data_IF_543539600924
#
_entry.id   IF_543539600924
#
_cell.length_a   1.000
_cell.length_b   1.000
_cell.length_c   1.000
_cell.angle_alpha   90.00
_cell.angle_beta   90.00
_cell.angle_gamma   90.00
#
_symmetry.space_group_name_H-M   'P 1'
#
loop_
_entity.id
_entity.type
_entity.pdbx_description
1 polymer ?
#
# COMPACT_ATOMS: atom_id res chain seq x y z
N UNK A 1 -22.54 -24.91 -1.39
CA UNK A 1 -21.45 -23.63 -2.13
C UNK A 1 -20.20 -24.15 -2.01
N UNK A 2 -19.61 -24.55 -2.68
CA UNK A 2 -18.13 -25.53 -2.50
C UNK A 2 -16.86 -23.90 -2.43
N UNK A 3 -17.20 -23.52 -0.92
CA UNK A 3 -15.84 -22.33 -0.53
C UNK A 3 -14.42 -23.14 -0.78
N UNK A 4 -14.19 -24.40 -0.56
CA UNK A 4 -12.47 -24.79 -1.33
C UNK A 4 -12.18 -24.52 -2.58
N UNK A 5 -13.03 -24.89 -3.23
CA UNK A 5 -12.56 -24.71 -5.07
C UNK A 5 -12.92 -23.12 -5.32
N UNK A 6 -13.43 -22.35 -4.59
CA UNK A 6 -13.60 -21.06 -4.65
C UNK A 6 -12.65 -20.23 -4.61
N UNK A 7 -11.83 -20.34 -3.33
CA UNK A 7 -10.62 -20.33 -2.64
C UNK A 7 -9.62 -20.72 -3.72
N UNK A 8 -9.26 -21.73 -4.20
CA UNK A 8 -8.20 -22.13 -5.19
C UNK A 8 -8.75 -21.14 -6.65
N UNK A 9 -9.51 -20.95 -7.13
CA UNK A 9 -10.08 -19.80 -7.83
C UNK A 9 -9.18 -18.53 -7.58
N UNK A 10 -9.66 -18.06 -6.42
CA UNK A 10 -9.06 -16.84 -6.29
C UNK A 10 -7.73 -16.48 -6.18
N UNK A 11 -6.69 -17.98 -5.53
CA UNK A 11 -5.49 -17.75 -5.31
C UNK A 11 -5.03 -17.98 -6.52
N UNK A 12 -5.14 -18.33 -7.51
CA UNK A 12 -4.96 -17.98 -8.70
C UNK A 12 -4.70 -16.66 -9.75
N UNK A 13 -5.40 -15.85 -8.88
CA UNK A 13 -5.17 -14.55 -9.75
C UNK A 13 -5.43 -13.19 -8.78
N UNK A 14 -5.15 -13.24 -7.40
CA UNK A 14 -5.01 -12.68 -6.40
C UNK A 14 -4.07 -13.17 -5.80
N UNK A 15 -3.41 -11.96 -4.78
CA UNK A 15 -2.60 -12.15 -3.66
C UNK A 15 -3.50 -12.08 -2.09
N UNK A 16 -2.32 -13.55 -1.36
CA UNK A 16 -2.85 -13.95 0.03
C UNK A 16 -4.07 -12.95 0.74
N UNK A 17 -3.73 -11.90 0.64
CA UNK A 17 -4.74 -10.87 1.26
C UNK A 17 -6.18 -10.92 0.85
N UNK A 18 -5.79 -10.47 -0.67
CA UNK A 18 -6.92 -9.98 -1.47
C UNK A 18 -8.06 -11.25 -1.25
N UNK A 19 -7.24 -12.74 -1.29
CA UNK A 19 -8.17 -13.98 -1.29
C UNK A 19 -8.62 -13.94 -0.19
N UNK A 20 -8.05 -14.05 1.13
CA UNK A 20 -9.02 -13.28 2.50
C UNK A 20 -9.96 -12.78 2.31
N UNK A 21 -9.87 -11.32 2.07
CA UNK A 21 -10.98 -10.25 1.92
C UNK A 21 -11.87 -10.64 0.63
N UNK A 22 -11.90 -10.99 0.05
CA UNK A 22 -12.68 -11.75 -1.51
C UNK A 22 -13.52 -12.94 -0.89
N UNK A 23 -13.17 -13.69 -0.23
CA UNK A 23 -13.59 -15.15 0.34
C UNK A 23 -14.99 -14.17 1.40
N UNK A 24 -14.48 -13.39 2.41
CA UNK A 24 -15.02 -12.88 3.37
C UNK A 24 -16.16 -12.23 3.02
N UNK A 25 -15.92 -11.20 2.28
CA UNK A 25 -16.87 -10.36 1.77
C UNK A 25 -17.89 -11.27 0.49
N UNK A 26 -17.24 -12.22 -0.42
CA UNK A 26 -18.29 -13.10 -1.13
C UNK A 26 -19.26 -14.01 0.18
N UNK A 27 -18.68 -14.46 1.03
CA UNK A 27 -19.57 -15.25 2.13
C UNK A 27 -20.64 -14.37 2.11
N UNK A 28 -20.35 -13.34 3.09
CA UNK A 28 -20.76 -12.29 3.85
C UNK A 28 -22.15 -11.95 3.10
N UNK A 29 -21.84 -11.89 1.60
CA UNK A 29 -22.67 -11.19 1.09
C UNK A 29 -23.44 -11.83 -0.55
N UNK A 30 -23.30 -13.32 -0.27
CA UNK A 30 -23.57 -14.17 -1.51
C UNK A 30 -25.43 -14.12 -1.82
N UNK A 31 -25.56 -14.08 -0.92
CA UNK A 31 -27.12 -13.78 -0.93
C UNK A 31 -27.73 -12.83 -1.53
N UNK A 32 -27.36 -11.37 -1.58
CA UNK A 32 -27.18 -10.73 -2.74
C UNK A 32 -27.02 -10.59 -4.04
N UNK A 33 -26.65 -11.76 -4.13
CA UNK A 33 -25.81 -12.38 -5.66
C UNK A 33 -27.11 -13.47 -6.01
N UNK A 34 -27.29 -14.26 -5.45
CA UNK A 34 -28.22 -15.88 -5.52
C UNK A 34 -29.82 -14.66 -5.83
N UNK A 35 -30.07 -14.01 -4.69
CA UNK A 35 -31.78 -13.70 -4.23
C UNK A 35 -31.87 -12.05 -5.49
N UNK A 36 -30.76 -12.10 -6.74
CA UNK A 36 -30.88 -11.14 -7.65
C UNK A 36 -31.32 -9.63 -7.09
N UNK A 37 -30.69 -9.10 -5.80
CA UNK A 37 -30.79 -8.02 -4.87
C UNK A 37 -29.45 -7.46 -4.67
N UNK A 38 -29.23 -6.43 -5.32
CA UNK A 38 -28.54 -5.71 -4.95
C UNK A 38 -28.77 -4.04 -3.97
N UNK A 39 -29.44 -4.23 -3.69
CA UNK A 39 -30.44 -3.00 -2.76
C UNK A 39 -29.59 -2.60 -1.33
N UNK A 40 -29.14 -3.45 -1.02
CA UNK A 40 -28.65 -3.47 0.47
C UNK A 40 -27.65 -2.53 0.16
N UNK A 41 -26.84 -3.08 -0.91
CA UNK A 41 -25.81 -2.44 -1.50
C UNK A 41 -25.52 -0.75 -1.68
N UNK A 42 -26.61 -0.31 -1.87
CA UNK A 42 -26.67 1.21 -1.92
C UNK A 42 -26.57 1.47 -0.54
N UNK A 43 -26.93 1.13 0.17
CA UNK A 43 -26.71 1.62 1.85
C UNK A 43 -25.49 1.96 1.95
N UNK A 44 -24.72 0.89 1.11
CA UNK A 44 -22.76 1.22 1.49
C UNK A 44 -22.11 1.98 1.69
N UNK A 45 -21.12 2.77 2.06
CA UNK A 45 -20.32 3.36 1.63
C UNK A 45 -19.41 3.05 0.18
N UNK A 46 -18.91 4.01 -0.55
CA UNK A 46 -18.49 3.72 -1.78
C UNK A 46 -17.19 2.73 -1.75
N UNK A 47 -16.67 3.01 -0.79
CA UNK A 47 -15.28 1.83 -0.69
C UNK A 47 -16.15 0.50 0.10
N UNK A 48 -16.78 0.14 1.20
CA UNK A 48 -17.21 -0.72 1.67
C UNK A 48 -17.97 -1.72 -0.26
N UNK A 49 -18.71 -0.77 -0.81
CA UNK A 49 -19.41 -1.17 -1.96
C UNK A 49 -18.39 -2.34 -2.90
N UNK A 50 -17.22 -1.07 -2.74
CA UNK A 50 -16.11 -1.47 -3.87
C UNK A 50 -15.65 -3.09 -3.29
N UNK A 51 -15.61 -3.22 -2.38
CA UNK A 51 -15.00 -4.28 -2.20
C UNK A 51 -16.02 -5.55 -1.71
N UNK A 52 -17.30 -5.51 -1.82
CA UNK A 52 -18.27 -6.16 -1.99
C UNK A 52 -18.42 -6.26 -3.39
N UNK A 53 -18.38 -5.61 -4.37
CA UNK A 53 -19.12 -5.55 -5.67
C UNK A 53 -17.90 -6.92 -6.44
N UNK A 54 -16.60 -6.62 -5.69
CA UNK A 54 -15.44 -7.32 -6.61
C UNK A 54 -15.58 -8.21 -5.95
N UNK A 55 -15.73 -8.78 -4.88
CA UNK A 55 -16.14 -10.18 -4.26
C UNK A 55 -16.90 -11.22 -4.75
N UNK A 56 -18.83 -10.45 -4.97
CA UNK A 56 -19.26 -10.97 -5.92
C UNK A 56 -19.25 -11.06 -7.51
N UNK A 57 -18.42 -10.50 -7.93
CA UNK A 57 -17.86 -10.64 -9.74
C UNK A 57 -16.91 -11.56 -9.75
N UNK A 58 -16.44 -11.96 -8.78
CA UNK A 58 -15.01 -12.68 -8.74
C UNK A 58 -16.16 -14.41 -8.57
N UNK A 59 -17.20 -14.62 -7.56
CA UNK A 59 -17.79 -15.49 -6.94
C UNK A 59 -18.91 -15.54 -8.25
N UNK A 60 -19.64 -14.62 -9.14
CA UNK A 60 -20.05 -14.42 -10.06
C UNK A 60 -19.45 -15.13 -11.56
N UNK A 61 -18.54 -15.25 -11.39
CA UNK A 61 -17.70 -16.27 -12.41
C UNK A 61 -16.84 -17.06 -12.47
N UNK A 62 -16.50 -17.66 -10.80
CA UNK A 62 -16.65 -18.81 -10.42
C UNK A 62 -17.91 -19.65 -10.74
N UNK A 63 -19.20 -19.21 -10.45
CA UNK A 63 -20.37 -19.50 -10.41
C UNK A 63 -20.78 -19.42 -11.71
N UNK A 64 -20.21 -18.95 -13.15
CA UNK A 64 -20.78 -18.93 -14.14
C UNK A 64 -21.43 -18.21 -14.86
N UNK A 65 -22.67 -17.05 -13.76
CA UNK A 65 -23.34 -16.61 -13.77
C UNK A 65 -22.77 -14.83 -13.73
N UNK A 66 -21.80 -14.54 -14.38
CA UNK A 66 -21.23 -13.47 -14.86
C UNK A 66 -21.60 -12.01 -15.15
N UNK A 67 -22.34 -12.98 -16.35
CA UNK A 67 -23.34 -11.89 -17.33
C UNK A 67 -24.47 -11.46 -16.66
N UNK A 68 -25.40 -12.14 -15.95
CA UNK A 68 -26.08 -12.19 -14.78
C UNK A 68 -25.82 -10.78 -13.62
N UNK A 69 -24.44 -11.03 -13.20
CA UNK A 69 -24.52 -9.90 -12.12
C UNK A 69 -24.05 -8.42 -12.86
N UNK A 70 -23.52 -8.78 -14.50
CA UNK A 70 -23.59 -7.05 -14.71
C UNK A 70 -24.76 -6.81 -15.41
N UNK A 71 -25.54 -7.36 -15.33
CA UNK A 71 -27.44 -6.96 -15.51
C UNK A 71 -27.64 -6.50 -14.15
N UNK A 72 -27.29 -7.25 -13.13
CA UNK A 72 -27.70 -6.63 -11.54
C UNK A 72 -27.03 -5.51 -11.08
N UNK A 73 -25.77 -5.26 -11.78
CA UNK A 73 -24.83 -4.30 -11.59
C UNK A 73 -26.22 -2.72 -12.27
N UNK A 74 -26.13 -3.41 -13.81
CA UNK A 74 -27.21 -2.13 -14.40
C UNK A 74 -28.52 -1.95 -13.83
N UNK A 75 -29.25 -2.66 -13.22
CA UNK A 75 -30.65 -2.92 -12.82
C UNK A 75 -30.79 -2.19 -11.49
N UNK A 76 -30.01 -1.86 -10.82
CA UNK A 76 -29.37 -1.19 -9.38
C UNK A 76 -28.43 -0.30 -9.88
N UNK A 77 -28.09 0.68 -10.80
CA UNK A 77 -27.57 1.43 -11.15
C UNK A 77 -26.41 1.29 -10.31
N UNK A 78 -25.93 0.40 -10.11
CA UNK A 78 -24.41 0.62 -9.52
C UNK A 78 -23.24 0.16 -10.36
N UNK A 79 -22.01 1.47 -10.32
CA UNK A 79 -21.02 1.54 -11.25
C UNK A 79 -19.54 1.18 -10.59
N UNK A 80 -18.81 0.90 -11.07
CA UNK A 80 -17.25 0.63 -10.30
C UNK A 80 -17.01 2.09 -10.09
N UNK A 81 -17.06 2.59 -9.14
CA UNK A 81 -16.72 4.08 -8.82
C UNK A 81 -14.86 3.60 -8.13
N UNK A 82 -14.58 3.84 -9.41
CA UNK A 82 -13.02 4.34 -8.94
C UNK A 82 -13.04 5.75 -9.02
N UNK A 83 -12.33 6.08 -7.83
CA UNK A 83 -12.28 7.88 -7.50
C UNK A 83 -10.91 8.35 -8.40
N UNK A 84 -11.14 9.27 -9.35
CA UNK A 84 -10.89 9.30 -11.02
C UNK A 84 -9.63 10.13 -10.78
N UNK A 85 -8.54 9.64 -11.24
CA UNK A 85 -6.63 10.24 -11.51
C UNK A 85 -7.07 11.46 -10.86
N UNK A 86 -7.53 12.28 -11.42
CA UNK A 86 -7.70 13.61 -11.92
C UNK A 86 -8.15 14.45 -10.08
N UNK A 87 -9.53 13.31 -9.49
CA UNK A 87 -9.61 13.90 -8.28
C UNK A 87 -8.39 13.29 -7.35
N UNK A 88 -8.05 12.58 -7.21
CA UNK A 88 -6.47 12.15 -6.59
C UNK A 88 -5.25 13.33 -6.70
N UNK A 89 -5.37 13.76 -8.07
CA UNK A 89 -4.19 15.14 -8.07
C UNK A 89 -4.51 15.87 -7.41
N UNK A 90 -6.29 16.58 -8.00
CA UNK A 90 -6.51 17.61 -7.24
C UNK A 90 -6.58 17.33 -5.41
N UNK A 91 -6.93 16.61 -4.69
CA UNK A 91 -6.90 16.25 -3.60
C UNK A 91 -5.34 16.07 -2.80
N UNK A 92 -4.11 15.71 -3.71
CA UNK A 92 -2.84 15.95 -3.26
C UNK A 92 -2.20 17.53 -3.33
N UNK A 93 -2.94 18.09 -4.35
CA UNK A 93 -2.17 19.50 -4.94
C UNK A 93 -2.80 20.73 -3.47
N UNK A 94 -4.01 20.16 -3.04
CA UNK A 94 -5.02 20.84 -1.96
C UNK A 94 -4.60 20.58 -0.64
N UNK A 95 -4.18 19.55 -0.65
CA UNK A 95 -3.24 18.62 0.47
C UNK A 95 -1.83 19.09 0.80
N UNK A 96 -1.07 19.64 -0.09
CA UNK A 96 0.65 20.36 0.01
C UNK A 96 -0.12 21.80 0.33
N UNK A 97 -0.99 22.08 0.85
CA UNK A 97 -1.04 23.56 0.93
C UNK A 97 -1.19 23.34 3.04
N UNK A 98 -1.03 21.75 3.27
CA UNK A 98 -0.74 21.58 4.64
C UNK A 98 0.35 21.18 5.07
N UNK A 99 1.45 21.29 4.07
CA UNK A 99 2.80 20.83 4.17
C UNK A 99 3.36 21.33 5.69
N UNK A 100 2.91 22.22 6.05
CA UNK A 100 3.46 23.05 7.30
C UNK A 100 2.85 22.29 8.48
N UNK A 101 2.04 21.22 8.10
CA UNK A 101 1.84 20.69 9.51
C UNK A 101 2.27 18.74 9.07
N UNK A 102 2.88 18.39 7.74
CA UNK A 102 3.26 17.15 8.11
C UNK A 102 4.87 17.15 8.54
N UNK A 103 5.63 18.43 8.27
CA UNK A 103 7.05 18.75 8.63
C UNK A 103 6.81 19.02 10.34
N UNK A 104 5.64 19.20 10.87
CA UNK A 104 5.71 19.69 12.78
C UNK A 104 5.20 18.23 12.76
N UNK A 105 4.76 17.18 12.32
CA UNK A 105 4.41 15.99 12.59
C UNK A 105 5.63 14.99 13.14
N UNK A 106 6.51 15.17 11.77
CA UNK A 106 7.99 14.92 11.59
C UNK A 106 8.78 15.19 12.88
N UNK A 107 8.69 16.40 12.81
CA UNK A 107 9.69 17.04 13.94
C UNK A 107 8.88 16.95 15.12
N UNK A 108 7.77 16.74 15.13
CA UNK A 108 7.72 15.76 16.49
C UNK A 108 7.61 14.81 16.84
N UNK A 109 7.69 13.71 16.04
CA UNK A 109 8.58 12.18 16.01
C UNK A 109 10.03 12.72 16.47
N UNK A 110 10.51 12.88 15.62
CA UNK A 110 12.03 12.85 16.00
C UNK A 110 12.03 13.33 17.12
N UNK A 111 11.85 14.46 17.86
CA UNK A 111 11.76 15.04 19.20
C UNK A 111 11.36 13.60 20.31
N UNK A 112 10.52 13.33 20.08
CA UNK A 112 9.79 11.84 20.75
C UNK A 112 10.34 10.78 20.93
N UNK A 113 11.20 10.32 19.27
CA UNK A 113 11.54 9.06 19.17
C UNK A 113 12.74 9.21 18.43
N UNK A 114 13.80 10.09 18.90
CA UNK A 114 15.17 10.07 18.01
C UNK A 114 15.95 8.89 17.60
N UNK A 115 15.72 7.65 18.07
CA UNK A 115 15.80 6.33 17.51
C UNK A 115 15.32 6.09 16.23
N UNK A 116 14.21 6.82 15.31
CA UNK A 116 13.15 6.75 13.93
C UNK A 116 14.25 8.16 13.28
N UNK A 117 14.97 9.03 13.88
CA UNK A 117 15.26 10.55 13.20
C UNK A 117 16.11 10.27 11.71
N UNK A 118 16.23 9.38 12.07
CA UNK A 118 18.05 8.94 10.43
C UNK A 118 16.37 8.08 9.79
N UNK A 119 15.91 6.64 10.18
CA UNK A 119 15.01 6.68 9.60
C UNK A 119 13.66 7.73 8.93
N UNK A 120 13.54 8.82 9.69
CA UNK A 120 12.34 9.42 8.71
C UNK A 120 13.14 10.40 7.79
N UNK A 121 14.04 11.10 7.96
CA UNK A 121 14.85 11.49 7.29
C UNK A 121 15.18 10.64 5.96
N UNK A 122 15.37 9.39 5.73
CA UNK A 122 15.61 8.63 4.60
C UNK A 122 14.24 8.13 4.11
N UNK A 123 13.11 8.28 4.60
CA UNK A 123 11.55 8.60 4.41
C UNK A 123 11.92 9.61 3.14
N UNK A 124 12.09 11.20 3.87
CA UNK A 124 11.87 11.95 3.36
C UNK A 124 12.51 12.11 2.10
N UNK A 125 13.89 11.67 2.24
CA UNK A 125 14.91 11.58 1.10
C UNK A 125 14.68 10.96 -0.02
N UNK A 126 14.07 9.66 0.05
CA UNK A 126 13.88 8.67 -0.69
C UNK A 126 12.65 8.65 -1.31
N UNK A 127 11.57 9.33 -0.74
CA UNK A 127 10.03 9.52 -1.35
C UNK A 127 9.66 8.04 -1.70
N UNK A 128 10.18 7.09 -1.20
CA UNK A 128 9.56 6.09 -1.41
C UNK A 128 8.04 5.81 0.02
N UNK A 129 7.23 4.79 -0.49
CA UNK A 129 6.36 4.84 0.23
C UNK A 129 6.75 3.82 1.55
N UNK A 130 5.84 4.25 2.60
CA UNK A 130 6.51 3.37 3.73
C UNK A 130 6.85 1.84 3.82
N UNK A 131 6.20 1.11 3.25
CA UNK A 131 6.94 -0.13 3.15
C UNK A 131 8.16 -0.58 2.22
N UNK A 132 8.16 0.17 1.15
CA UNK A 132 9.23 0.30 0.21
C UNK A 132 10.45 1.14 1.06
N UNK A 133 9.90 2.35 2.11
CA UNK A 133 11.46 2.50 2.48
C UNK A 133 11.89 1.33 3.66
N UNK A 134 10.89 0.98 4.37
CA UNK A 134 11.39 -0.13 5.35
C UNK A 134 12.54 -0.62 4.78
N UNK A 135 11.83 -1.02 3.53
CA UNK A 135 12.67 -2.83 2.83
C UNK A 135 14.34 -2.17 2.49
N UNK A 136 14.30 -0.64 1.88
CA UNK A 136 15.44 -0.29 0.91
C UNK A 136 16.30 0.50 2.35
N UNK A 137 15.53 0.87 3.30
CA UNK A 137 16.82 0.82 4.60
C UNK A 137 17.22 -0.19 5.39
N UNK A 138 16.54 -1.22 5.05
CA UNK A 138 17.35 -2.50 6.28
C UNK A 138 18.14 -3.06 4.71
N UNK A 139 17.98 -2.56 3.83
CA UNK A 139 18.39 -3.54 2.57
C UNK A 139 20.09 -2.73 2.50
N UNK A 140 19.72 -1.19 2.63
CA UNK A 140 20.97 -0.41 2.25
C UNK A 140 22.32 -0.94 3.88
N UNK A 141 21.38 -1.36 5.55
CA UNK A 141 22.17 -1.77 6.60
C UNK A 141 22.60 -3.00 6.08
N UNK A 142 21.94 -4.44 5.49
CA UNK A 142 22.09 -5.33 5.61
C UNK A 142 23.37 -5.72 4.28
N UNK A 143 23.29 -5.28 3.25
CA UNK A 143 24.42 -5.26 2.08
C UNK A 143 25.83 -4.25 2.81
N UNK A 144 25.35 -3.28 3.21
CA UNK A 144 26.53 -2.81 4.39
C UNK A 144 27.65 -3.60 4.96
N UNK A 145 26.52 -4.13 5.85
CA UNK A 145 27.18 -5.19 6.49
C UNK A 145 28.10 -6.40 6.07
N UNK A 146 27.25 -6.88 4.96
CA UNK A 146 27.97 -7.73 4.17
C UNK A 146 28.82 -7.13 2.53
N UNK A 147 29.66 -5.91 3.18
CA UNK A 147 30.00 -5.33 1.99
C UNK A 147 30.12 -5.56 0.54
N UNK A 148 28.63 -5.48 0.36
CA UNK A 148 28.20 -5.38 -0.98
C UNK A 148 26.93 -4.31 -1.38
N UNK A 149 27.01 -3.34 -0.28
CA UNK A 149 26.43 -2.00 -0.72
C UNK A 149 25.98 -1.64 -2.19
N UNK A 150 27.50 -1.54 -3.10
CA UNK A 150 27.63 -1.64 -4.56
C UNK A 150 26.60 -1.96 -4.94
N UNK A 151 26.10 -3.30 -5.12
CA UNK A 151 24.92 -4.02 -5.56
C UNK A 151 23.77 -3.37 -5.91
N UNK A 152 23.71 -2.56 -4.90
CA UNK A 152 22.77 -1.09 -4.35
C UNK A 152 22.19 0.26 -4.61
N UNK A 153 23.79 0.28 -4.23
CA UNK A 153 24.04 1.92 -3.91
C UNK A 153 25.00 1.77 -5.05
N UNK A 154 24.84 3.25 -6.01
CA UNK A 154 26.13 3.69 -7.28
C UNK A 154 25.99 4.85 -6.33
N UNK A 155 26.97 5.14 -5.61
CA UNK A 155 27.85 6.08 -4.99
C UNK A 155 27.96 7.50 -5.98
N UNK A 156 28.69 7.08 -7.55
CA UNK A 156 29.04 7.93 -8.38
C UNK A 156 27.44 8.86 -8.72
N UNK A 157 26.40 8.09 -8.51
CA UNK A 157 25.30 8.86 -9.12
C UNK A 157 24.13 9.28 -7.77
N UNK A 158 25.06 8.64 -6.37
CA UNK A 158 23.95 9.04 -5.81
C UNK A 158 22.67 8.56 -5.71
N UNK A 159 22.55 7.19 -5.87
CA UNK A 159 21.09 6.35 -6.19
C UNK A 159 21.01 5.32 -5.76
N UNK A 160 20.05 4.83 -5.31
CA UNK A 160 19.46 3.31 -4.76
C UNK A 160 19.02 2.71 -5.97
N UNK A 161 19.65 1.45 -6.29
CA UNK A 161 19.05 1.20 -8.01
C UNK A 161 17.81 -0.04 -7.45
N UNK A 162 16.58 0.37 -7.20
CA UNK A 162 15.99 -0.49 -6.50
C UNK A 162 15.78 -1.80 -8.14
N UNK A 163 15.97 -1.79 -9.43
CA UNK A 163 15.66 -2.22 -10.66
C UNK A 163 16.36 -3.45 -9.94
N UNK A 164 17.42 -3.48 -9.10
CA UNK A 164 18.25 -5.09 -9.41
C UNK A 164 17.08 -5.64 -7.98
N UNK A 165 16.26 -5.25 -7.86
CA UNK A 165 15.28 -6.25 -6.56
C UNK A 165 13.72 -5.88 -7.04
N UNK A 166 13.63 -6.67 -7.92
CA UNK A 166 12.80 -6.55 -8.67
C UNK A 166 11.03 -6.47 -7.86
N UNK A 167 11.52 -7.76 -7.06
CA UNK A 167 10.04 -8.70 -6.11
C UNK A 167 9.97 -7.35 -5.31
N UNK A 168 10.42 -6.75 -4.88
CA UNK A 168 10.35 -5.69 -3.33
C UNK A 168 9.83 -4.33 -4.38
N UNK A 169 10.41 -4.03 -5.44
CA UNK A 169 10.04 -2.27 -5.85
C UNK A 169 9.26 -2.36 -7.23
N UNK A 170 9.21 -3.59 -7.98
CA UNK A 170 8.34 -3.40 -8.78
C UNK A 170 7.22 -4.33 -8.91
N UNK A 171 6.17 -3.72 -8.46
CA UNK A 171 4.95 -4.39 -8.10
C UNK A 171 4.25 -4.31 -9.75
N UNK A 172 3.15 -5.00 -10.25
CA UNK A 172 2.20 -4.96 -11.55
C UNK A 172 1.44 -3.29 -11.40
N UNK A 173 1.25 -2.95 -10.51
CA UNK A 173 0.86 -1.25 -10.67
C UNK A 173 1.61 -0.33 -10.32
N UNK A 174 2.03 -0.07 -9.45
CA UNK A 174 3.27 0.29 -8.71
C UNK A 174 4.93 0.43 -9.35
N UNK A 175 5.84 0.75 -9.62
CA UNK A 175 7.10 0.76 -9.60
C UNK A 175 8.21 1.57 -9.05
N UNK A 176 8.65 1.72 -8.89
CA UNK A 176 10.28 2.56 -8.44
C UNK A 176 11.22 1.79 -8.39
N UNK A 177 11.89 2.48 -9.67
CA UNK A 177 12.97 2.17 -10.06
C UNK A 177 14.69 2.75 -9.41
N UNK A 178 14.74 3.88 -9.05
CA UNK A 178 16.10 4.27 -8.41
C UNK A 178 14.91 5.10 -7.65
N UNK A 179 16.03 5.87 -6.68
CA UNK A 179 15.86 7.10 -5.22
C UNK A 179 17.36 7.65 -5.23
N UNK A 180 16.92 9.13 -5.57
CA UNK A 180 18.59 9.72 -5.41
C UNK A 180 18.82 10.21 -3.84
N UNK A 181 19.80 9.23 -3.16
CA UNK A 181 20.01 9.23 -1.87
C UNK A 181 21.56 10.02 -2.08
N UNK A 182 21.82 11.38 -1.17
CA UNK A 182 23.36 11.33 -0.88
C UNK A 182 24.43 10.11 -0.22
N UNK A 183 25.67 10.42 -0.71
CA UNK A 183 26.17 9.25 0.14
C UNK A 183 26.72 9.81 1.52
N UNK A 184 26.82 10.82 1.74
CA UNK A 184 26.83 11.25 3.44
C UNK A 184 25.53 10.59 3.87
N UNK A 185 24.13 10.89 3.70
CA UNK A 185 23.06 9.50 4.14
C UNK A 185 23.19 8.56 3.87
N UNK A 186 23.66 7.94 3.19
CA UNK A 186 23.89 6.22 3.24
C UNK A 186 24.55 6.20 4.14
N UNK A 187 26.04 6.60 4.28
CA UNK A 187 27.08 6.50 5.47
C UNK A 187 26.33 6.43 6.98
N UNK A 188 25.17 7.56 7.11
CA UNK A 188 24.67 7.42 8.11
C UNK A 188 23.54 6.22 8.78
N UNK A 189 22.76 6.00 7.18
CA UNK A 189 21.82 4.76 7.48
C UNK A 189 22.74 3.42 7.48
N UNK A 190 23.81 3.11 7.12
CA UNK A 190 24.84 1.86 7.58
C UNK A 190 25.21 2.00 9.08
N UNK A 191 25.56 2.80 9.37
CA UNK A 191 25.56 2.72 10.69
C UNK A 191 24.22 2.62 11.78
N UNK A 192 23.04 2.16 11.06
CA UNK A 192 22.10 2.38 12.30
C UNK A 192 21.61 0.47 12.19
N UNK A 193 20.80 0.44 13.43
CA UNK A 193 19.84 -0.91 13.21
C UNK A 193 18.94 -1.26 12.27
N UNK A 194 18.27 -2.60 11.76
CA UNK A 194 17.38 -3.19 11.00
C UNK A 194 15.73 -2.21 11.89
N UNK A 195 14.83 -1.81 10.97
CA UNK A 195 14.15 -1.88 11.88
C UNK A 195 12.75 -2.10 10.98
N UNK A 196 11.40 -2.76 11.74
CA UNK A 196 10.46 -3.50 11.00
C UNK A 196 9.38 -2.90 10.91
N UNK A 197 8.52 -3.00 10.37
CA UNK A 197 7.15 -2.14 9.64
C UNK A 197 6.11 -1.67 11.07
N UNK A 198 6.01 -3.33 11.85
CA UNK A 198 5.48 -3.03 13.02
C UNK A 198 6.10 -2.19 14.40
N UNK A 199 7.69 -2.22 14.55
CA UNK A 199 7.96 -1.79 15.97
C UNK A 199 7.89 -0.17 15.38
N UNK A 200 8.39 0.52 14.06
CA UNK A 200 8.03 1.76 13.18
C UNK A 200 6.80 2.07 14.04
N UNK A 201 5.62 1.91 13.56
CA UNK A 201 4.27 2.11 13.62
C UNK A 201 3.85 2.15 15.07
N UNK A 202 4.17 0.90 15.93
CA UNK A 202 3.69 0.81 17.51
C UNK A 202 4.75 1.89 17.99
N UNK A 203 5.88 2.05 17.84
CA UNK A 203 6.35 3.26 18.66
C UNK A 203 5.86 4.55 18.36
N UNK A 204 5.34 5.15 17.19
CA UNK A 204 4.71 5.71 16.71
C UNK A 204 3.25 6.57 17.40
N UNK A 205 2.64 5.20 17.65
CA UNK A 205 1.14 4.93 18.43
C UNK A 205 1.49 5.14 19.58
N UNK A 206 2.71 4.64 19.80
CA UNK A 206 2.81 4.85 21.63
C UNK A 206 2.97 6.16 22.18
N UNK A 207 3.66 6.49 21.36
CA UNK A 207 4.09 8.41 21.43
C UNK A 207 2.75 9.16 21.12
N UNK A 208 1.96 9.00 20.98
CA UNK A 208 0.60 9.35 20.52
C UNK A 208 0.30 9.87 19.58
N UNK A 209 0.78 9.64 18.68
CA UNK A 209 0.89 10.37 17.36
C UNK A 209 0.42 9.62 16.20
N UNK A 210 -0.55 10.18 15.12
CA UNK A 210 -1.45 9.65 14.14
C UNK A 210 -0.32 9.13 13.32
N UNK A 211 -0.86 7.86 12.25
CA UNK A 211 0.36 7.45 11.43
C UNK A 211 0.14 8.38 9.99
N UNK A 212 0.98 9.06 9.33
CA UNK A 212 0.90 9.68 8.42
C UNK A 212 2.07 10.03 7.45
N UNK A 213 2.52 8.79 7.14
CA UNK A 213 3.40 8.25 6.41
C UNK A 213 2.73 8.24 5.05
N UNK A 214 1.60 8.38 4.59
CA UNK A 214 1.03 8.19 3.31
C UNK A 214 1.59 9.92 2.69
N UNK A 215 1.54 10.56 3.27
CA UNK A 215 1.48 12.33 3.54
C UNK A 215 2.91 12.60 3.10
N UNK A 216 3.74 12.22 3.65
CA UNK A 216 5.25 12.18 3.77
C UNK A 216 5.52 12.41 2.03
N UNK A 217 4.61 11.25 1.19
CA UNK A 217 5.16 11.52 0.08
C UNK A 217 4.45 12.04 -1.33
N UNK A 218 3.38 12.73 -0.71
CA UNK A 218 2.49 13.60 -1.32
C UNK A 218 2.85 15.20 -1.19
#
# INVERSE_FOLDING_TARGET
MDWASFREFLEKNCSRQTVKDRLRYARKYKDCLLNRDFSELQTFSDNKRNHVLKALSNLAKFLGIYQEFKELMKCHGLTWKTTSSEDLIITRLNNTRKNSDILKWIRGIKRRLPELDVFLDFVLISGLRFNESVKAYNLVIDLANEDRLNEYYNAEKGVLEHIHFKEDFIRRTKKVFISFVPKIFIEKVEKQGNLSEYQILNRIKRANFRLRFGDVRE
#
